data_IF_926122650601
#
_entry.id   IF_926122650601
#
_cell.length_a   1.000
_cell.length_b   1.000
_cell.length_c   1.000
_cell.angle_alpha   90.00
_cell.angle_beta   90.00
_cell.angle_gamma   90.00
#
_symmetry.space_group_name_H-M   'P 1'
#
loop_
_entity.id
_entity.type
_entity.pdbx_description
1 polymer ?
#
# COMPACT_ATOMS: atom_id res chain seq x y z
N UNK A 1 -16.64 -15.39 -11.62
CA UNK A 1 -17.21 -15.74 -10.21
C UNK A 1 -16.73 -15.82 -9.42
N UNK A 2 -15.44 -17.36 -9.34
CA UNK A 2 -14.82 -17.72 -7.60
C UNK A 2 -13.85 -16.24 -7.91
N UNK A 3 -13.00 -16.43 -8.58
CA UNK A 3 -12.09 -15.04 -8.92
C UNK A 3 -12.20 -13.75 -8.99
N UNK A 4 -13.81 -13.35 -9.03
CA UNK A 4 -14.45 -11.98 -8.91
C UNK A 4 -14.63 -11.87 -7.70
N UNK A 5 -15.11 -13.19 -6.19
CA UNK A 5 -15.54 -12.86 -5.33
C UNK A 5 -14.28 -12.89 -4.59
N UNK A 6 -13.10 -13.19 -4.99
CA UNK A 6 -11.56 -12.73 -4.46
C UNK A 6 -11.31 -11.59 -4.13
N UNK A 7 -10.90 -11.44 -5.73
CA UNK A 7 -10.93 -10.21 -5.60
C UNK A 7 -11.63 -8.88 -5.35
N UNK A 8 -13.11 -9.02 -4.95
CA UNK A 8 -13.64 -7.75 -4.49
C UNK A 8 -13.36 -8.16 -2.94
N UNK A 9 -13.34 -9.37 -2.23
CA UNK A 9 -12.76 -9.33 -0.98
C UNK A 9 -11.63 -8.69 -0.48
N UNK A 10 -10.49 -9.32 -1.86
CA UNK A 10 -9.15 -8.26 -1.26
C UNK A 10 -9.26 -6.49 -1.36
N UNK A 11 -9.83 -6.19 -2.13
CA UNK A 11 -10.06 -4.68 -2.23
C UNK A 11 -11.05 -4.04 -1.06
N UNK A 12 -12.06 -4.88 -0.28
CA UNK A 12 -12.67 -4.47 0.85
C UNK A 12 -11.64 -4.49 1.41
N UNK A 13 -10.91 -5.31 2.16
CA UNK A 13 -9.63 -5.79 2.78
C UNK A 13 -9.10 -4.67 2.87
N UNK A 14 -8.17 -4.37 1.85
CA UNK A 14 -7.65 -2.98 1.11
C UNK A 14 -8.14 -2.04 1.62
N UNK A 15 -9.22 -1.18 0.99
CA UNK A 15 -10.14 -0.41 1.52
C UNK A 15 -10.13 -0.07 3.07
N UNK A 16 -10.34 -1.27 3.64
CA UNK A 16 -10.28 -1.53 5.39
C UNK A 16 -9.27 -0.95 5.78
N UNK A 17 -7.94 -1.09 5.38
CA UNK A 17 -6.26 -0.63 5.96
C UNK A 17 -6.34 0.49 5.59
N UNK A 18 -6.81 1.41 4.28
CA UNK A 18 -6.76 2.53 4.54
C UNK A 18 -7.81 3.37 5.01
N UNK A 19 -8.82 2.86 5.72
CA UNK A 19 -9.54 3.70 6.50
C UNK A 19 -9.16 3.31 7.91
N UNK A 20 -8.41 2.50 7.87
CA UNK A 20 -8.01 2.56 9.56
C UNK A 20 -6.65 3.02 9.57
N UNK A 21 -5.21 3.11 8.76
CA UNK A 21 -4.49 3.95 8.53
C UNK A 21 -4.95 5.60 8.49
N UNK A 22 -5.78 5.83 7.75
CA UNK A 22 -6.56 7.54 7.54
C UNK A 22 -6.67 7.94 9.28
N UNK A 23 -7.57 6.86 9.88
CA UNK A 23 -8.38 7.37 10.93
C UNK A 23 -7.22 7.67 11.67
N UNK A 24 -6.51 6.53 12.05
CA UNK A 24 -5.43 6.70 13.07
C UNK A 24 -4.44 8.05 12.44
N UNK A 25 -4.14 8.05 11.60
CA UNK A 25 -3.65 9.47 11.09
C UNK A 25 -3.74 10.62 11.86
N UNK A 26 -5.10 10.84 11.44
CA UNK A 26 -6.21 11.62 11.94
C UNK A 26 -5.57 12.31 13.43
N UNK A 27 -5.39 10.71 14.40
CA UNK A 27 -5.64 10.89 15.97
C UNK A 27 -4.06 11.09 16.33
N UNK A 28 -3.15 11.41 15.14
CA UNK A 28 -2.01 10.78 15.75
C UNK A 28 -1.10 12.23 16.41
N UNK A 29 -1.02 12.17 17.94
CA UNK A 29 -0.32 13.62 17.96
C UNK A 29 1.06 13.97 17.63
N UNK A 30 2.30 12.96 17.02
CA UNK A 30 3.81 13.28 16.64
C UNK A 30 3.26 12.81 15.45
N UNK A 31 4.57 13.14 14.64
CA UNK A 31 5.28 12.96 13.11
C UNK A 31 5.77 11.96 13.05
N UNK A 32 6.40 10.90 14.15
CA UNK A 32 6.87 9.72 14.13
C UNK A 32 6.23 8.74 14.21
N UNK A 33 4.91 8.64 15.39
CA UNK A 33 3.49 7.73 14.94
C UNK A 33 2.99 7.89 13.51
N UNK A 34 2.96 9.09 13.35
CA UNK A 34 2.34 9.69 11.75
C UNK A 34 3.45 8.62 10.86
N UNK A 35 4.16 8.70 11.07
CA UNK A 35 5.24 8.13 10.06
C UNK A 35 4.58 6.77 10.04
N UNK A 36 4.37 6.03 10.77
CA UNK A 36 4.27 4.35 11.23
C UNK A 36 2.83 3.81 10.83
N UNK A 37 2.13 4.93 10.94
CA UNK A 37 0.86 4.40 10.91
C UNK A 37 0.38 4.73 9.13
N UNK A 38 1.53 5.06 7.96
CA UNK A 38 1.37 4.91 6.44
C UNK A 38 1.39 3.55 6.39
N UNK A 39 2.31 2.82 7.14
CA UNK A 39 2.70 1.61 7.10
C UNK A 39 1.91 0.55 6.32
N UNK A 40 0.74 0.59 7.12
CA UNK A 40 -0.20 -0.80 6.79
C UNK A 40 -0.92 -0.47 5.41
N UNK A 41 -1.66 0.95 4.85
CA UNK A 41 -2.11 1.08 3.90
C UNK A 41 -1.29 1.16 2.84
N UNK A 42 0.00 1.40 2.68
CA UNK A 42 1.25 1.69 1.53
C UNK A 42 2.18 0.61 1.35
N UNK A 43 2.26 -0.45 2.50
CA UNK A 43 2.85 -1.71 1.97
C UNK A 43 2.18 -2.90 2.16
N UNK A 44 0.58 -2.88 2.25
CA UNK A 44 -0.23 -3.98 2.58
C UNK A 44 -0.85 -3.69 1.46
N UNK A 45 -1.76 -2.38 1.48
CA UNK A 45 -2.91 -2.37 0.77
C UNK A 45 -3.24 -2.21 -0.08
N UNK A 46 -1.70 -1.12 -1.19
CA UNK A 46 -1.40 -1.08 -2.72
C UNK A 46 -0.99 -2.23 -3.16
N UNK A 47 -0.23 -3.03 -2.53
CA UNK A 47 0.16 -4.54 -3.79
C UNK A 47 -1.35 -5.52 -3.49
N UNK A 48 -2.42 -5.35 -2.71
CA UNK A 48 -3.34 -5.90 -2.43
C UNK A 48 -4.32 -6.03 -3.50
N UNK A 49 -4.74 -4.52 -3.60
CA UNK A 49 -5.30 -4.31 -4.76
C UNK A 49 -4.51 -4.36 -6.53
N UNK A 50 -3.63 -4.24 -6.61
CA UNK A 50 -2.64 -4.99 -7.80
C UNK A 50 -3.15 -6.06 -7.73
N UNK A 51 -2.99 -7.01 -7.14
CA UNK A 51 -3.48 -8.43 -7.06
C UNK A 51 -4.42 -8.47 -7.34
N UNK A 52 -5.89 -8.17 -6.35
CA UNK A 52 -6.78 -7.80 -6.83
C UNK A 52 -7.19 -7.66 -8.38
N UNK A 53 -6.22 -6.80 -8.94
CA UNK A 53 -6.55 -6.43 -10.31
C UNK A 53 -6.51 -7.96 -11.10
N UNK A 54 -5.02 -8.48 -11.22
CA UNK A 54 -4.73 -9.56 -11.86
C UNK A 54 -5.92 -10.77 -11.75
N UNK A 55 -6.61 -11.51 -10.26
CA UNK A 55 -7.36 -12.30 -10.10
C UNK A 55 -8.17 -11.75 -10.97
N UNK A 56 -8.92 -10.47 -11.02
CA UNK A 56 -9.76 -10.51 -12.09
C UNK A 56 -9.88 -9.94 -12.97
N UNK A 57 -8.02 -9.58 -13.84
CA UNK A 57 -7.97 -10.15 -15.14
C UNK A 57 -7.98 -11.71 -15.57
N UNK A 58 -7.41 -12.74 -14.58
CA UNK A 58 -7.72 -13.56 -14.96
C UNK A 58 -9.65 -14.50 -15.34
N UNK A 59 -10.46 -14.14 -13.92
CA UNK A 59 -11.42 -14.57 -14.28
C UNK A 59 -12.36 -14.02 -15.22
N UNK A 60 -12.00 -12.72 -15.68
CA UNK A 60 -12.42 -12.23 -17.54
C UNK A 60 -11.96 -12.77 -18.20
N UNK A 61 -10.95 -14.09 -18.35
CA UNK A 61 -10.02 -14.24 -19.43
C UNK A 61 -9.21 -13.26 -20.27
N UNK A 62 -8.66 -12.04 -19.45
CA UNK A 62 -7.96 -11.23 -20.30
C UNK A 62 -6.58 -11.86 -20.21
N UNK A 63 -6.51 -12.61 -19.28
CA UNK A 63 -5.25 -12.58 -18.67
C UNK A 63 -4.42 -12.91 -19.69
N UNK A 64 -2.86 -11.91 -19.70
CA UNK A 64 -1.85 -12.19 -20.14
C UNK A 64 -0.79 -12.37 -19.80
N UNK A 65 0.89 -12.81 -19.66
CA UNK A 65 1.99 -12.67 -18.79
C UNK A 65 2.16 -11.65 -18.99
N UNK A 66 1.98 -10.12 -19.79
CA UNK A 66 2.51 -8.76 -19.71
C UNK A 66 1.57 -8.36 -18.43
N UNK A 67 0.22 -8.62 -17.85
CA UNK A 67 -0.10 -8.13 -16.56
C UNK A 67 0.19 -8.72 -15.65
N UNK A 68 1.10 -9.84 -15.53
CA UNK A 68 1.63 -10.45 -14.48
C UNK A 68 3.25 -9.84 -14.09
N UNK A 69 3.65 -9.73 -15.35
CA UNK A 69 5.03 -8.70 -15.41
C UNK A 69 4.83 -7.29 -14.32
N UNK A 70 3.86 -6.87 -15.43
CA UNK A 70 3.20 -4.91 -15.12
C UNK A 70 2.67 -5.49 -13.35
N UNK A 71 2.22 -6.24 -12.59
CA UNK A 71 1.96 -6.15 -11.20
C UNK A 71 3.05 -6.52 -10.85
N UNK A 72 4.21 -7.78 -11.03
CA UNK A 72 5.61 -7.36 -9.97
C UNK A 72 6.44 -6.08 -10.27
N UNK A 73 6.45 -5.92 -11.30
CA UNK A 73 6.94 -4.04 -11.90
C UNK A 73 6.01 -3.06 -10.55
N UNK A 74 5.02 -3.09 -10.61
CA UNK A 74 4.39 -2.04 -9.86
C UNK A 74 4.36 -2.10 -8.26
N UNK A 75 4.40 -3.56 -8.05
CA UNK A 75 4.49 -3.85 -6.54
C UNK A 75 5.92 -3.29 -6.32
N UNK A 76 6.97 -3.64 -6.84
CA UNK A 76 8.23 -3.41 -6.30
C UNK A 76 8.32 -2.08 -6.27
N UNK A 77 8.23 -1.36 -7.77
CA UNK A 77 8.29 0.09 -7.48
C UNK A 77 7.67 0.62 -6.54
N UNK A 78 6.53 0.40 -6.12
CA UNK A 78 5.90 0.93 -5.01
C UNK A 78 6.70 0.86 -3.75
N UNK A 79 7.06 -0.58 -3.24
CA UNK A 79 8.00 -0.43 -2.19
C UNK A 79 9.31 -0.22 -2.46
N UNK A 80 10.17 0.35 -3.19
CA UNK A 80 11.05 1.14 -3.57
C UNK A 80 10.88 2.35 -3.20
N UNK A 81 9.63 3.08 -3.56
CA UNK A 81 9.21 4.17 -3.56
C UNK A 81 9.30 4.64 -1.82
N UNK A 82 8.31 3.75 -1.00
CA UNK A 82 7.82 3.47 -0.08
C UNK A 82 9.33 3.62 0.87
N UNK A 83 9.96 2.74 0.75
CA UNK A 83 11.51 2.42 1.52
C UNK A 83 12.02 4.45 1.25
N UNK A 84 12.48 4.93 0.08
CA UNK A 84 12.78 6.23 -0.60
C UNK A 84 12.03 6.92 1.02
N UNK A 85 10.49 7.44 0.50
CA UNK A 85 9.61 8.10 1.52
C UNK A 85 10.49 7.81 3.19
N UNK A 86 10.20 6.97 3.35
CA UNK A 86 10.55 6.23 4.85
C UNK A 86 11.97 6.82 5.00
N UNK A 87 12.88 6.82 4.16
CA UNK A 87 14.13 7.09 4.82
C UNK A 87 14.33 8.62 5.09
N UNK A 88 13.95 9.28 3.77
CA UNK A 88 13.78 10.89 3.81
C UNK A 88 12.56 11.54 5.06
N UNK A 89 11.86 10.72 5.38
CA UNK A 89 10.93 11.08 6.54
C UNK A 89 12.01 10.83 7.76
N UNK A 90 12.45 9.52 7.63
CA UNK A 90 13.12 9.38 9.38
C UNK A 90 14.40 10.35 9.45
N UNK A 91 15.14 10.55 8.76
CA UNK A 91 16.14 11.92 8.31
C UNK A 91 15.61 13.08 9.00
N UNK A 92 14.17 13.34 8.16
CA UNK A 92 13.96 14.87 8.62
C UNK A 92 12.76 15.35 10.46
N UNK A 93 12.45 14.37 10.34
CA UNK A 93 12.50 13.75 12.19
C UNK A 93 13.55 13.85 12.97
N UNK A 94 14.66 13.43 12.71
CA UNK A 94 16.05 13.52 13.49
C UNK A 94 16.36 14.50 13.36
N UNK A 95 16.77 15.17 12.54
CA UNK A 95 17.00 16.55 11.91
C UNK A 95 16.32 18.15 13.29
N UNK A 96 14.65 17.63 13.03
CA UNK A 96 13.85 18.87 14.04
C UNK A 96 14.60 18.27 15.37
N UNK A 97 14.52 16.67 15.77
CA UNK A 97 14.92 16.62 17.40
C UNK A 97 15.98 16.98 17.59
N UNK A 98 16.94 17.28 16.87
CA UNK A 98 18.21 17.52 17.26
C UNK A 98 18.36 19.56 17.96
N UNK A 99 16.88 20.08 17.11
CA UNK A 99 17.02 21.72 17.35
C UNK A 99 16.01 22.21 18.09
N UNK A 100 14.81 21.04 19.40
CA UNK A 100 14.81 21.48 20.36
C UNK A 100 15.24 20.67 21.63
#
# INVERSE_FOLDING_TARGET
MLYDSIASVLIIIAGLLFVVSATALWHAPDALTRANLLGPATSVALPLIVIATLLHDIGAGSFEINHLVRAIVAIVALWVVLAVASFVMGRALHEVSQES
#
